data_IF_866290353312
#
_entry.id   IF_866290353312
#
_cell.length_a   1.000
_cell.length_b   1.000
_cell.length_c   1.000
_cell.angle_alpha   90.00
_cell.angle_beta   90.00
_cell.angle_gamma   90.00
#
_symmetry.space_group_name_H-M   'P 1'
#
loop_
_entity.id
_entity.type
_entity.pdbx_description
1 polymer ?
#
# COMPACT_ATOMS: atom_id res chain seq x y z
N UNK A 1 -14.38 -6.93 -2.66
CA UNK A 1 -13.19 -8.23 -2.04
C UNK A 1 -11.72 -8.21 -3.22
N UNK A 2 -10.90 -8.00 -3.04
CA UNK A 2 -9.47 -8.12 -4.27
C UNK A 2 -9.60 -10.20 -4.01
N UNK A 3 -10.04 -10.70 -5.15
CA UNK A 3 -10.25 -11.87 -5.41
C UNK A 3 -9.02 -12.51 -4.24
N UNK A 4 -9.57 -13.40 -3.56
CA UNK A 4 -9.07 -14.31 -2.52
C UNK A 4 -7.90 -13.47 -1.31
N UNK A 5 -8.27 -12.44 -1.32
CA UNK A 5 -7.61 -11.49 0.01
C UNK A 5 -8.71 -11.17 0.71
N UNK A 6 -8.85 -11.54 2.27
CA UNK A 6 -9.69 -10.13 3.39
C UNK A 6 -8.90 -9.28 3.50
N UNK A 7 -10.25 -8.21 3.22
CA UNK A 7 -9.72 -6.67 3.34
C UNK A 7 -9.01 -6.37 4.70
N UNK A 8 -8.73 -7.56 5.99
CA UNK A 8 -8.17 -7.40 7.09
C UNK A 8 -6.90 -8.05 6.80
N UNK A 9 -6.63 -9.11 5.76
CA UNK A 9 -5.55 -9.00 5.40
C UNK A 9 -4.25 -7.81 4.49
N UNK A 10 -5.40 -7.68 3.39
CA UNK A 10 -4.85 -6.55 2.73
C UNK A 10 -4.20 -5.17 3.71
N UNK A 11 -5.55 -4.62 4.77
CA UNK A 11 -5.15 -3.75 5.70
C UNK A 11 -3.86 -3.81 6.56
N UNK A 12 -4.17 -5.42 7.04
CA UNK A 12 -2.55 -5.83 8.00
C UNK A 12 -1.19 -5.73 6.45
N UNK A 13 -1.23 -6.27 5.53
CA UNK A 13 0.14 -6.18 4.38
C UNK A 13 0.32 -4.41 4.35
N UNK A 14 -0.85 -3.79 3.76
CA UNK A 14 -0.74 -2.75 3.66
C UNK A 14 -0.14 -1.54 4.87
N UNK A 15 -0.21 -1.89 5.92
CA UNK A 15 0.41 -1.13 7.29
C UNK A 15 1.49 -1.16 7.53
N UNK A 16 1.73 -3.04 7.22
CA UNK A 16 3.63 -3.40 6.96
C UNK A 16 4.03 -2.40 6.07
N UNK A 17 3.54 -2.51 4.90
CA UNK A 17 4.74 -1.92 3.91
C UNK A 17 4.57 -0.45 4.31
N UNK A 18 3.61 0.06 4.96
CA UNK A 18 3.67 1.81 5.13
C UNK A 18 4.82 1.62 6.52
N UNK A 19 4.98 0.91 7.68
CA UNK A 19 6.00 0.64 8.08
C UNK A 19 7.73 0.63 8.29
N UNK A 20 7.40 -0.27 6.97
CA UNK A 20 8.65 -0.45 6.16
C UNK A 20 9.15 0.99 5.04
N UNK A 21 8.28 2.01 4.90
CA UNK A 21 8.69 2.58 3.93
C UNK A 21 8.45 2.73 2.50
N UNK A 22 7.62 1.60 2.13
CA UNK A 22 7.73 1.04 0.76
C UNK A 22 6.16 1.64 0.43
N UNK A 23 5.18 2.54 1.04
CA UNK A 23 4.27 2.95 0.63
C UNK A 23 4.26 4.31 1.81
N UNK A 24 3.32 5.31 0.99
CA UNK A 24 2.75 6.54 1.25
C UNK A 24 1.44 6.35 1.72
N UNK A 25 1.12 6.72 2.80
CA UNK A 25 -0.79 6.30 3.17
C UNK A 25 -1.36 8.19 2.97
N UNK A 26 -1.92 8.41 2.14
CA UNK A 26 -2.72 9.44 2.30
C UNK A 26 -3.88 9.50 2.64
N UNK A 27 -4.41 10.22 3.75
CA UNK A 27 -5.67 10.74 4.37
C UNK A 27 -6.12 12.05 3.55
N UNK A 28 -6.96 12.09 3.56
CA UNK A 28 -7.75 12.95 2.45
C UNK A 28 -9.03 13.77 3.26
N UNK A 29 -9.25 12.86 4.72
CA UNK A 29 -9.84 13.81 5.81
C UNK A 29 -11.45 14.35 5.12
N UNK A 30 -11.98 13.39 4.22
CA UNK A 30 -13.11 14.24 3.78
C UNK A 30 -14.52 13.40 3.87
N UNK A 31 -15.49 13.84 3.40
CA UNK A 31 -16.84 13.10 3.72
C UNK A 31 -17.72 12.52 2.09
N UNK A 32 -17.72 11.53 1.82
CA UNK A 32 -17.07 10.17 2.68
C UNK A 32 -15.54 10.10 2.82
N UNK A 33 -15.16 9.56 4.10
CA UNK A 33 -13.58 8.99 4.20
C UNK A 33 -12.75 8.17 2.98
N UNK A 34 -11.80 8.91 2.53
CA UNK A 34 -11.19 7.92 1.58
C UNK A 34 -9.53 8.33 1.87
N UNK A 35 -9.04 7.14 1.68
CA UNK A 35 -7.35 7.01 2.11
C UNK A 35 -7.13 6.41 0.76
N UNK A 36 -6.00 7.11 0.48
CA UNK A 36 -4.91 6.37 -1.41
C UNK A 36 -4.05 5.98 -0.56
N UNK A 37 -2.71 4.56 -0.89
CA UNK A 37 -1.83 4.43 -0.84
C UNK A 37 -1.55 4.11 -2.36
N UNK A 38 0.33 4.75 -2.22
CA UNK A 38 1.07 4.86 -2.92
C UNK A 38 2.16 4.16 -2.61
N UNK A 39 3.12 3.89 -4.08
CA UNK A 39 4.54 3.50 -3.42
C UNK A 39 5.34 4.82 -3.58
N UNK A 40 6.27 4.72 -2.43
CA UNK A 40 7.44 5.56 -2.35
C UNK A 40 8.53 5.59 -3.62
N UNK A 41 8.99 6.40 -3.85
CA UNK A 41 10.72 6.00 -4.59
C UNK A 41 11.21 4.45 -4.16
N UNK A 42 11.34 4.23 -3.06
CA UNK A 42 12.20 3.33 -2.91
C UNK A 42 11.62 1.81 -3.04
N UNK A 43 9.79 2.11 -2.79
CA UNK A 43 8.93 0.86 -3.01
C UNK A 43 9.20 0.64 -4.63
N UNK A 44 8.64 2.41 -5.30
CA UNK A 44 9.27 1.79 -6.49
C UNK A 44 10.42 0.88 -7.15
N UNK A 45 11.72 0.92 -6.81
CA UNK A 45 13.01 0.67 -7.01
C UNK A 45 12.59 -0.82 -6.60
N UNK A 46 12.04 -0.86 -5.22
CA UNK A 46 12.45 -2.38 -5.11
C UNK A 46 11.43 -3.37 -5.69
N UNK A 47 9.83 -2.83 -6.12
CA UNK A 47 9.01 -3.46 -7.35
C UNK A 47 9.55 -3.55 -8.32
N UNK A 48 10.60 -2.60 -8.77
CA UNK A 48 11.17 -2.75 -10.33
C UNK A 48 11.65 -3.88 -10.10
N UNK A 49 13.33 -4.14 -9.11
CA UNK A 49 13.71 -4.94 -9.16
C UNK A 49 13.05 -6.69 -8.39
N UNK A 50 12.02 -6.70 -8.41
CA UNK A 50 11.18 -7.84 -7.73
C UNK A 50 10.30 -8.58 -9.42
N UNK A 51 10.02 -7.62 -10.38
CA UNK A 51 9.60 -8.24 -11.07
C UNK A 51 10.27 -8.36 -12.53
N UNK A 52 11.70 -8.11 -12.23
CA UNK A 52 12.94 -8.21 -12.96
C UNK A 52 13.68 -9.96 -12.92
N UNK A 53 12.56 -10.76 -11.82
CA UNK A 53 13.41 -12.08 -11.30
C UNK A 53 12.23 -12.51 -12.15
#
# INVERSE_FOLDING_TARGET
MIDGISEKMLAQTLKSLEQDGFIYRQDYAEVPPRVDYQLTDFGREASERLFDI
#
